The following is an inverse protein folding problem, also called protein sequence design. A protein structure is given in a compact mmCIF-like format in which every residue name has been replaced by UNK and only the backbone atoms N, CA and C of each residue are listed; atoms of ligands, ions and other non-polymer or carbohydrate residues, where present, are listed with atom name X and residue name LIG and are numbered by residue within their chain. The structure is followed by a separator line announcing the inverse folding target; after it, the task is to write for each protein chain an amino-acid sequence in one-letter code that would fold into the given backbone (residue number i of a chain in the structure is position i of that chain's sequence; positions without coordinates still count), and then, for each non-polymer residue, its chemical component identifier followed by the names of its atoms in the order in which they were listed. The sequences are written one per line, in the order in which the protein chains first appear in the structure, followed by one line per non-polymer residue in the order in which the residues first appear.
data_IF_797574290861
#
_entry.id   IF_797574290861
#
_cell.length_a   1.000
_cell.length_b   1.000
_cell.length_c   1.000
_cell.angle_alpha   90.00
_cell.angle_beta   90.00
_cell.angle_gamma   90.00
#
_symmetry.space_group_name_H-M   'P 1'
#
loop_
_entity.id
_entity.type
_entity.pdbx_description
1 polymer ?
#
# COMPACT_ATOMS: atom_id res chain seq x y z
N UNK A 1 38.37 -8.62 -77.36
CA UNK A 1 38.11 -8.73 -75.78
C UNK A 1 37.63 -7.97 -75.12
N UNK A 2 36.68 -7.83 -74.78
CA UNK A 2 36.31 -8.10 -73.23
C UNK A 2 34.52 -8.36 -72.95
N UNK A 3 33.91 -10.01 -73.03
CA UNK A 3 32.59 -9.88 -72.49
C UNK A 3 32.62 -9.84 -71.63
N UNK A 4 31.24 -9.05 -71.28
CA UNK A 4 30.53 -8.14 -70.33
C UNK A 4 29.15 -8.83 -69.68
N UNK A 5 29.68 -10.38 -68.87
CA UNK A 5 28.31 -11.06 -68.55
C UNK A 5 27.62 -10.14 -67.36
N UNK A 6 26.23 -10.11 -67.72
CA UNK A 6 25.20 -9.87 -66.53
C UNK A 6 24.54 -10.62 -66.40
N UNK A 7 25.38 -10.94 -65.05
CA UNK A 7 24.84 -11.56 -63.92
C UNK A 7 23.38 -11.72 -63.52
N UNK A 8 22.62 -12.75 -63.84
CA UNK A 8 21.17 -12.33 -63.37
C UNK A 8 21.32 -13.02 -62.31
N UNK A 9 20.70 -12.13 -61.40
CA UNK A 9 20.10 -12.17 -60.40
C UNK A 9 19.19 -12.76 -59.58
N UNK A 10 19.18 -14.13 -59.35
CA UNK A 10 17.85 -14.98 -59.39
C UNK A 10 17.43 -14.70 -57.63
N UNK A 11 16.42 -13.94 -57.77
CA UNK A 11 15.26 -13.45 -56.98
C UNK A 11 14.73 -14.85 -56.30
N UNK A 12 15.40 -15.83 -55.66
CA UNK A 12 15.04 -16.95 -54.89
C UNK A 12 13.61 -17.03 -53.80
N UNK A 13 12.48 -17.53 -55.22
CA UNK A 13 11.27 -17.66 -53.95
C UNK A 13 11.07 -18.21 -53.26
N UNK A 14 11.70 -18.15 -52.10
CA UNK A 14 11.23 -17.86 -50.63
C UNK A 14 10.69 -17.26 -49.57
N UNK A 15 9.97 -16.03 -50.21
CA UNK A 15 9.63 -14.96 -49.52
C UNK A 15 8.08 -15.41 -48.65
N UNK A 16 7.44 -15.89 -49.31
CA UNK A 16 6.03 -16.82 -47.91
C UNK A 16 6.66 -17.48 -47.05
N UNK A 17 7.18 -18.63 -47.01
CA UNK A 17 7.69 -19.29 -45.92
C UNK A 17 8.15 -18.36 -45.11
N UNK A 18 9.33 -17.54 -45.77
CA UNK A 18 10.49 -16.63 -44.71
C UNK A 18 9.53 -15.30 -43.89
N UNK A 19 8.34 -15.00 -44.68
CA UNK A 19 7.58 -13.87 -44.27
C UNK A 19 6.04 -14.47 -42.95
N UNK A 20 6.11 -16.02 -43.08
CA UNK A 20 5.00 -16.76 -41.93
C UNK A 20 5.88 -17.09 -41.09
N UNK A 21 7.43 -17.49 -41.09
CA UNK A 21 8.53 -17.40 -39.59
C UNK A 21 8.57 -16.61 -39.32
N UNK A 22 8.73 -15.14 -39.73
CA UNK A 22 8.92 -14.47 -39.22
C UNK A 22 7.48 -13.43 -38.38
N UNK A 23 6.46 -13.65 -39.25
CA UNK A 23 4.99 -13.27 -38.66
C UNK A 23 5.30 -14.30 -37.45
N UNK A 24 5.43 -15.38 -37.28
CA UNK A 24 5.21 -16.13 -36.22
C UNK A 24 6.45 -15.57 -34.67
N UNK A 25 7.31 -16.07 -35.11
CA UNK A 25 8.50 -15.20 -34.57
C UNK A 25 8.02 -13.71 -33.70
N UNK A 26 7.50 -13.01 -34.54
CA UNK A 26 7.01 -11.59 -34.40
C UNK A 26 5.71 -11.84 -33.03
N UNK A 27 5.13 -12.68 -32.97
CA UNK A 27 3.68 -12.81 -32.13
C UNK A 27 4.27 -13.35 -30.95
N UNK A 28 5.25 -14.52 -31.17
CA UNK A 28 5.95 -15.04 -29.71
C UNK A 28 6.58 -14.20 -28.64
N UNK A 29 7.31 -13.38 -30.00
CA UNK A 29 7.84 -11.89 -29.27
C UNK A 29 6.69 -10.91 -28.47
N UNK A 30 5.95 -11.16 -29.35
CA UNK A 30 4.67 -10.22 -28.96
C UNK A 30 3.82 -10.22 -27.22
N UNK A 31 4.06 -11.55 -27.49
CA UNK A 31 3.11 -12.88 -26.29
C UNK A 31 4.13 -12.64 -25.39
N UNK A 32 5.81 -12.64 -25.37
CA UNK A 32 6.13 -12.20 -24.21
C UNK A 32 6.05 -10.90 -23.77
N UNK A 33 6.04 -9.98 -24.45
CA UNK A 33 5.68 -8.58 -23.94
C UNK A 33 4.75 -8.61 -22.93
N UNK A 34 3.69 -9.23 -23.78
CA UNK A 34 2.56 -9.25 -22.72
C UNK A 34 2.54 -9.34 -21.68
N UNK A 35 2.83 -10.69 -21.76
CA UNK A 35 3.29 -11.26 -19.91
C UNK A 35 3.57 -10.49 -18.98
N UNK A 36 5.32 -9.88 -19.60
CA UNK A 36 5.71 -8.77 -18.84
C UNK A 36 5.04 -7.60 -18.55
N UNK A 37 4.50 -7.42 -19.39
CA UNK A 37 3.22 -5.97 -19.34
C UNK A 37 2.06 -6.44 -17.98
N UNK A 38 1.92 -7.51 -17.87
CA UNK A 38 0.84 -7.82 -17.24
C UNK A 38 1.46 -8.08 -15.95
N UNK A 39 2.40 -8.23 -15.81
CA UNK A 39 3.25 -8.23 -14.02
C UNK A 39 3.67 -7.30 -13.79
N UNK A 40 4.57 -6.35 -14.69
CA UNK A 40 4.63 -5.04 -14.45
C UNK A 40 3.07 -4.39 -13.57
N UNK A 41 2.26 -4.25 -14.33
CA UNK A 41 1.29 -3.62 -13.68
C UNK A 41 0.69 -4.53 -12.15
N UNK A 42 0.40 -6.06 -11.90
CA UNK A 42 0.40 -6.31 -10.73
C UNK A 42 0.81 -5.70 -9.85
N UNK A 43 2.71 -6.01 -10.05
CA UNK A 43 3.50 -5.03 -8.91
C UNK A 43 3.35 -3.51 -8.84
N UNK A 44 3.47 -2.69 -9.94
CA UNK A 44 2.83 -1.53 -9.58
C UNK A 44 1.00 -1.47 -8.52
N UNK A 45 0.69 -1.94 -8.79
CA UNK A 45 -1.47 -2.38 -7.60
C UNK A 45 -0.45 -2.36 -6.55
N UNK A 46 0.05 -3.18 -5.84
CA UNK A 46 0.48 -3.45 -4.55
C UNK A 46 1.63 -2.34 -4.39
N UNK A 47 2.71 -1.81 -5.29
CA UNK A 47 3.03 -0.78 -4.45
C UNK A 47 2.47 0.51 -4.15
N UNK A 48 1.34 0.78 -5.18
CA UNK A 48 0.14 1.38 -4.88
C UNK A 48 -0.60 1.38 -3.72
N UNK A 49 -1.08 0.22 -3.16
CA UNK A 49 -1.50 -0.16 -1.96
C UNK A 49 -0.66 0.28 -0.90
N UNK A 50 0.91 -0.30 -0.70
CA UNK A 50 1.90 0.12 0.17
C UNK A 50 1.80 1.97 0.44
N UNK A 51 1.92 2.48 -0.63
CA UNK A 51 1.96 3.59 -0.30
C UNK A 51 1.06 4.40 -0.15
N UNK A 52 -0.75 3.70 -0.03
CA UNK A 52 -1.29 4.43 0.60
C UNK A 52 -1.75 4.19 1.64
N UNK A 53 -1.56 2.88 2.57
CA UNK A 53 -0.94 2.53 3.51
C UNK A 53 -0.54 3.69 4.49
N UNK A 54 1.37 4.05 4.05
CA UNK A 54 1.58 4.97 4.62
C UNK A 54 1.51 6.52 4.57
N UNK A 55 0.65 6.39 3.77
CA UNK A 55 0.25 8.36 3.53
C UNK A 55 -1.13 8.03 4.70
N UNK A 56 -2.02 6.82 4.63
CA UNK A 56 -2.62 6.85 5.95
C UNK A 56 -1.86 6.81 7.40
N UNK A 57 -1.21 6.02 7.34
CA UNK A 57 -0.23 5.97 8.60
C UNK A 57 0.22 7.82 9.27
N UNK A 58 1.26 8.52 8.06
CA UNK A 58 1.45 9.58 8.12
C UNK A 58 0.32 10.94 8.35
N UNK A 59 -0.97 10.10 8.08
CA UNK A 59 -2.07 11.04 8.15
C UNK A 59 -2.91 11.34 9.86
N UNK A 60 -2.47 10.25 10.21
CA UNK A 60 -2.80 9.71 11.91
C UNK A 60 -1.53 10.55 12.73
N UNK A 61 0.15 10.20 11.96
CA UNK A 61 0.51 10.98 12.88
C UNK A 61 0.79 12.54 12.75
N UNK A 62 0.18 12.51 11.66
CA UNK A 62 0.17 14.60 11.45
C UNK A 62 -1.34 14.82 12.83
N UNK A 63 -2.27 14.03 12.54
CA UNK A 63 -3.11 14.17 13.62
C UNK A 63 -3.27 14.05 15.04
N UNK A 64 -2.22 13.36 15.36
CA UNK A 64 -1.38 13.57 16.72
C UNK A 64 -0.18 14.59 16.84
N UNK A 65 0.35 15.07 16.04
CA UNK A 65 1.15 16.58 16.09
C UNK A 65 0.57 17.28 15.96
N UNK A 66 -0.55 17.86 15.59
CA UNK A 66 -2.14 18.52 15.37
C UNK A 66 -2.58 18.86 17.18
N UNK A 67 -2.88 17.92 17.64
CA UNK A 67 -3.62 17.96 19.03
C UNK A 67 -3.00 18.04 20.13
N UNK A 68 -1.45 18.70 20.38
CA UNK A 68 -0.78 17.95 21.76
C UNK A 68 -1.57 18.21 22.74
N UNK A 69 -2.39 18.90 23.60
CA UNK A 69 -3.29 19.27 24.12
C UNK A 69 -3.54 17.29 24.89
N UNK A 70 -3.88 16.53 23.92
CA UNK A 70 -4.10 15.11 24.31
C UNK A 70 -2.92 14.45 24.64
N UNK A 71 -2.12 14.15 22.83
CA UNK A 71 -1.00 13.53 22.85
C UNK A 71 0.31 13.62 23.77
N UNK A 72 0.64 14.98 23.74
CA UNK A 72 2.17 15.24 24.37
C UNK A 72 1.48 15.88 25.75
N UNK A 73 0.31 15.76 26.46
CA UNK A 73 0.14 16.09 27.78
C UNK A 73 0.00 14.71 28.94
N UNK A 74 0.21 13.17 27.73
CA UNK A 74 0.20 12.29 28.43
C UNK A 74 -0.77 11.19 28.67
N UNK A 75 -2.07 12.38 28.05
CA UNK A 75 -3.67 11.51 28.68
C UNK A 75 -4.01 10.27 27.39
N UNK A 76 -2.75 9.91 26.69
CA UNK A 76 -3.16 8.97 25.77
C UNK A 76 -3.18 7.69 26.71
N UNK A 77 -3.52 6.42 26.17
CA UNK A 77 -3.49 5.41 26.89
C UNK A 77 -1.82 4.70 26.07
N UNK A 78 -1.29 3.72 27.25
CA UNK A 78 -0.10 2.59 26.83
C UNK A 78 -0.35 2.30 25.35
N UNK A 79 -1.81 1.57 25.31
CA UNK A 79 -1.61 0.76 23.68
C UNK A 79 -3.47 0.98 23.42
N UNK A 80 -3.28 1.36 21.86
CA UNK A 80 -4.77 0.98 21.95
C UNK A 80 -4.91 0.60 20.00
N UNK A 81 -6.07 -0.28 20.04
CA UNK A 81 -5.89 -0.60 18.49
C UNK A 81 -6.92 -0.69 18.09
N UNK A 82 -7.06 -0.60 16.45
CA UNK A 82 -7.98 -0.43 15.38
C UNK A 82 -8.08 -1.28 14.34
N UNK A 83 -9.63 -2.22 14.29
CA UNK A 83 -9.97 -3.08 13.54
C UNK A 83 -10.85 -2.80 12.56
N UNK A 84 -11.04 -2.80 11.22
CA UNK A 84 -12.71 -2.02 10.71
C UNK A 84 -12.19 -0.78 11.04
N UNK A 85 -13.93 -0.36 11.24
CA UNK A 85 -14.08 1.28 11.86
C UNK A 85 -13.98 0.84 13.58
N UNK A 86 -13.57 -0.07 13.91
CA UNK A 86 -13.78 0.24 15.70
C UNK A 86 -12.14 0.44 16.09
N UNK A 87 -12.12 1.54 17.31
CA UNK A 87 -11.25 1.61 18.16
C UNK A 87 -11.62 1.15 19.09
N UNK A 88 -10.18 -0.06 19.80
CA UNK A 88 -10.26 -0.07 21.45
C UNK A 88 -9.55 0.06 22.19
N UNK A 89 -9.50 0.67 23.44
CA UNK A 89 -8.84 1.32 24.09
C UNK A 89 -9.44 0.87 25.83
N UNK A 90 -8.17 0.82 26.50
CA UNK A 90 -8.04 0.65 27.57
C UNK A 90 -8.90 1.51 28.43
N UNK A 91 -9.15 2.54 28.81
CA UNK A 91 -9.14 3.90 28.86
C UNK A 91 -10.72 4.49 28.87
N UNK A 92 -11.00 4.03 27.51
CA UNK A 92 -11.79 4.30 27.01
C UNK A 92 -11.95 5.75 26.33
N UNK A 93 -11.00 6.26 26.27
CA UNK A 93 -10.83 7.99 25.93
C UNK A 93 -10.72 7.74 24.15
N UNK A 94 -10.30 6.81 23.57
CA UNK A 94 -10.20 6.60 22.20
C UNK A 94 -11.56 6.51 21.34
N UNK A 95 -12.17 5.06 22.14
CA UNK A 95 -13.01 4.61 21.85
C UNK A 95 -14.47 5.08 22.05
N UNK A 96 -15.13 5.72 22.83
CA UNK A 96 -15.64 6.88 23.15
C UNK A 96 -16.51 7.43 22.12
N UNK A 97 -17.69 8.07 21.93
CA UNK A 97 -18.61 8.49 20.63
C UNK A 97 -17.64 9.98 20.72
N UNK A 98 -17.28 10.32 19.83
CA UNK A 98 -16.70 11.79 19.35
C UNK A 98 -17.75 12.68 18.81
N UNK A 99 -18.04 13.87 19.48
CA UNK A 99 -18.59 14.96 18.81
C UNK A 99 -18.28 15.21 17.35
N UNK A 100 -19.26 15.74 16.27
CA UNK A 100 -18.22 16.31 15.10
C UNK A 100 -17.51 17.61 15.58
N UNK A 101 -16.53 17.42 15.72
CA UNK A 101 -15.36 18.31 15.83
C UNK A 101 -15.00 19.68 14.49
N UNK A 102 -15.94 18.85 13.23
CA UNK A 102 -15.39 20.12 12.48
C UNK A 102 -16.90 20.94 12.93
N UNK A 103 -17.93 20.68 13.24
CA UNK A 103 -19.10 21.73 13.49
C UNK A 103 -19.28 22.67 14.67
N UNK A 104 -18.69 21.64 16.08
CA UNK A 104 -18.17 21.76 17.05
C UNK A 104 -17.31 22.05 17.86
N UNK A 105 -16.98 23.05 18.70
CA UNK A 105 -15.19 22.93 19.52
C UNK A 105 -15.13 22.10 20.65
N UNK A 106 -14.39 21.03 20.65
CA UNK A 106 -14.28 19.77 20.97
C UNK A 106 -12.71 20.30 22.03
N UNK A 107 -13.00 19.40 22.88
CA UNK A 107 -11.83 19.08 23.99
C UNK A 107 -10.39 18.39 23.70
N UNK A 108 -9.52 18.61 23.74
CA UNK A 108 -8.06 17.59 23.55
C UNK A 108 -8.51 16.00 23.09
N UNK A 109 -9.47 15.71 23.76
CA UNK A 109 -9.54 14.21 24.00
C UNK A 109 -10.71 14.10 23.15
N UNK A 110 -11.56 14.85 23.18
CA UNK A 110 -12.95 14.57 21.94
C UNK A 110 -12.18 14.73 20.80
N UNK A 111 -11.35 15.41 20.12
CA UNK A 111 -10.42 15.71 19.40
C UNK A 111 -9.87 14.37 18.85
N UNK A 112 -8.94 13.97 20.18
CA UNK A 112 -8.16 13.05 19.78
C UNK A 112 -9.06 11.54 19.41
N UNK A 113 -10.22 11.10 20.53
CA UNK A 113 -11.24 10.25 19.66
C UNK A 113 -11.45 10.14 18.08
N UNK A 114 -12.44 11.70 17.93
CA UNK A 114 -12.37 12.16 16.50
C UNK A 114 -11.49 11.71 15.46
N UNK A 115 -10.36 12.20 15.62
CA UNK A 115 -8.97 11.39 14.59
C UNK A 115 -9.32 10.48 14.54
N UNK A 116 -9.36 9.67 15.36
CA UNK A 116 -8.55 8.02 15.39
C UNK A 116 -9.65 7.32 15.15
N UNK A 117 -11.25 7.53 15.06
CA UNK A 117 -12.17 6.67 14.41
C UNK A 117 -12.04 7.29 13.40
N UNK A 118 -12.01 8.92 12.70
CA UNK A 118 -12.23 8.75 11.21
C UNK A 118 -11.08 8.46 10.64
N UNK A 119 -10.10 7.97 11.27
CA UNK A 119 -8.84 7.68 10.20
C UNK A 119 -9.01 5.95 10.37
N UNK A 120 -10.04 5.48 11.32
CA UNK A 120 -9.99 3.92 11.37
C UNK A 120 -11.16 3.54 10.19
N UNK A 121 -12.16 4.33 10.13
CA UNK A 121 -13.43 4.40 8.88
C UNK A 121 -12.90 4.51 7.90
N UNK A 122 -11.99 5.74 7.35
CA UNK A 122 -11.36 6.20 6.17
C UNK A 122 -10.07 4.97 6.01
N UNK A 123 -9.27 4.41 6.88
CA UNK A 123 -8.26 3.16 6.74
C UNK A 123 -8.93 2.22 6.25
N UNK A 124 -10.39 1.12 6.90
CA UNK A 124 -11.49 0.28 6.72
C UNK A 124 -12.26 0.73 5.00
N UNK A 125 -12.23 1.96 4.58
CA UNK A 125 -12.71 1.90 3.30
C UNK A 125 -11.86 1.77 2.54
N UNK A 126 -10.35 1.67 2.24
CA UNK A 126 -9.58 1.27 1.52
C UNK A 126 -9.07 -0.17 1.97
N UNK A 127 -8.97 -0.27 3.07
CA UNK A 127 -8.17 -1.77 3.59
C UNK A 127 -9.36 -2.50 4.81
N UNK A 128 -10.35 -2.97 4.16
CA UNK A 128 -11.00 -3.99 5.23
C UNK A 128 -10.70 -4.81 6.00
N UNK A 129 -9.57 -5.51 5.39
CA UNK A 129 -8.93 -6.60 6.65
C UNK A 129 -7.32 -6.00 7.02
N UNK A 130 -7.68 -4.67 7.27
CA UNK A 130 -6.35 -3.98 8.09
C UNK A 130 -6.69 -4.23 9.90
N UNK A 131 -5.38 -4.50 10.43
CA UNK A 131 -5.79 -3.93 11.97
C UNK A 131 -4.52 -3.24 12.28
N UNK A 132 -4.58 -2.11 13.22
CA UNK A 132 -3.26 -1.27 13.80
C UNK A 132 -2.96 -1.21 14.90
N UNK A 133 -2.26 -1.00 15.56
CA UNK A 133 -1.89 -1.00 17.10
C UNK A 133 -1.10 0.18 16.96
N UNK A 134 -1.48 0.98 18.09
CA UNK A 134 -0.40 1.80 18.69
C UNK A 134 -0.16 1.68 20.08
N UNK A 135 1.61 2.04 20.59
CA UNK A 135 1.65 1.91 21.75
C UNK A 135 2.49 2.96 21.95
N UNK A 136 2.18 3.60 23.22
CA UNK A 136 2.67 4.63 23.56
C UNK A 136 3.31 4.80 24.46
N UNK A 137 4.70 5.32 24.66
CA UNK A 137 5.41 5.50 26.13
C UNK A 137 5.58 6.89 26.47
N UNK A 138 5.25 6.91 27.79
CA UNK A 138 4.51 8.22 28.47
C UNK A 138 5.78 8.57 29.60
N UNK A 139 6.73 9.01 30.07
CA UNK A 139 7.68 9.50 31.04
C UNK A 139 7.70 10.67 31.82
N UNK A 140 8.17 10.47 32.45
CA UNK A 140 7.89 11.83 33.55
C UNK A 140 9.25 12.67 32.79
N UNK A 141 8.78 14.15 32.49
CA UNK A 141 10.16 15.19 32.38
C UNK A 141 10.43 14.77 30.85
N UNK A 142 9.94 13.86 29.87
CA UNK A 142 10.38 13.37 28.92
C UNK A 142 9.08 13.23 27.60
N UNK A 143 9.44 13.73 26.35
CA UNK A 143 8.54 13.57 25.10
C UNK A 143 7.56 12.38 24.82
N UNK A 144 6.40 12.65 25.31
CA UNK A 144 5.19 10.84 24.53
C UNK A 144 6.17 10.51 23.50
N UNK A 145 6.19 9.41 23.20
CA UNK A 145 6.74 8.74 22.10
C UNK A 145 5.89 7.47 21.60
N UNK A 146 5.23 7.71 20.41
CA UNK A 146 4.31 6.60 20.20
C UNK A 146 5.13 5.52 19.13
N UNK A 147 4.55 4.10 18.79
CA UNK A 147 4.59 3.48 18.10
C UNK A 147 3.78 3.18 17.20
N UNK A 148 2.92 3.08 16.06
CA UNK A 148 1.99 3.04 15.29
C UNK A 148 2.09 1.69 14.18
N UNK A 149 1.99 0.53 14.48
CA UNK A 149 1.67 -0.60 13.45
C UNK A 149 0.58 -1.00 12.72
N UNK A 150 0.58 -1.24 11.43
CA UNK A 150 -0.76 -1.35 10.73
C UNK A 150 -0.20 -2.79 10.44
N UNK A 151 -1.17 -3.50 10.08
CA UNK A 151 -1.28 -5.21 9.17
C UNK A 151 -1.99 -5.10 8.43
N UNK A 152 -1.77 -5.50 6.70
CA UNK A 152 -2.62 -6.03 6.18
C UNK A 152 -2.66 -7.06 5.06
N UNK A 153 -3.09 -8.00 4.78
CA UNK A 153 -3.29 -8.65 3.60
C UNK A 153 -2.98 -8.11 2.03
N UNK A 154 -1.88 -8.48 1.45
CA UNK A 154 -1.77 -7.90 -0.02
C UNK A 154 -2.03 -9.67 -0.61
N UNK A 155 -2.72 -9.19 -2.15
CA UNK A 155 -2.79 -10.34 -3.32
C UNK A 155 -1.70 -10.36 -4.03
N UNK A 156 -0.69 -11.11 -3.62
CA UNK A 156 0.56 -11.11 -4.68
C UNK A 156 0.10 -12.42 -5.61
N UNK A 157 -0.08 -12.08 -6.68
CA UNK A 157 -0.29 -12.63 -8.28
C UNK A 157 1.14 -13.91 -8.37
N UNK A 158 0.96 -14.69 -8.39
CA UNK A 158 2.84 -15.67 -8.53
C UNK A 158 2.20 -15.71 -10.16
N UNK A 159 3.92 -15.54 -10.60
CA UNK A 159 4.69 -14.81 -11.44
C UNK A 159 5.09 -16.40 -12.22
N UNK A 160 5.30 -17.34 -11.46
CA UNK A 160 6.20 -18.44 -11.71
C UNK A 160 5.71 -20.32 -11.38
N UNK A 161 5.57 -21.33 -11.28
CA UNK A 161 5.01 -22.24 -10.73
C UNK A 161 5.59 -23.06 -9.09
N UNK A 162 7.16 -22.23 -8.98
CA UNK A 162 7.52 -21.78 -7.52
C UNK A 162 7.03 -20.33 -6.58
N UNK A 163 6.73 -19.89 -7.47
CA UNK A 163 5.49 -18.42 -6.67
C UNK A 163 4.48 -19.20 -6.66
N UNK A 164 3.50 -20.00 -7.48
CA UNK A 164 2.36 -20.45 -7.04
C UNK A 164 1.96 -21.18 -6.18
N UNK A 165 3.12 -22.14 -5.05
CA UNK A 165 2.61 -22.36 -3.62
C UNK A 165 2.81 -20.97 -2.64
N UNK A 166 2.89 -19.64 -3.16
CA UNK A 166 2.78 -18.40 -2.51
C UNK A 166 1.69 -18.09 -3.37
N UNK A 167 0.85 -18.04 -3.73
CA UNK A 167 -0.50 -17.82 -4.43
C UNK A 167 -1.32 -17.75 -2.98
N UNK A 168 -1.65 -16.53 -2.45
CA UNK A 168 -2.33 -16.75 -0.95
C UNK A 168 -2.05 -15.58 -0.43
N UNK A 169 -3.22 -15.03 0.22
CA UNK A 169 -2.91 -13.74 1.24
C UNK A 169 -1.38 -13.54 1.91
N UNK A 170 -0.25 -12.73 1.49
CA UNK A 170 0.54 -11.91 2.30
C UNK A 170 0.03 -11.25 3.54
N UNK A 171 0.50 -11.53 4.86
CA UNK A 171 0.17 -10.70 5.74
C UNK A 171 1.51 -9.70 5.62
N UNK A 172 1.24 -8.12 5.46
CA UNK A 172 2.15 -7.39 5.29
C UNK A 172 2.29 -6.61 6.95
N UNK A 173 3.19 -6.07 7.46
CA UNK A 173 3.41 -4.82 8.04
C UNK A 173 4.37 -3.65 7.88
N UNK A 174 3.60 -2.63 8.63
CA UNK A 174 4.23 -1.47 8.74
C UNK A 174 4.05 -0.52 10.06
N UNK A 175 5.46 -0.15 9.86
CA UNK A 175 5.74 0.81 11.62
C UNK A 175 5.93 1.79 11.25
N UNK A 176 5.62 3.11 12.01
CA UNK A 176 6.09 4.33 11.92
C UNK A 176 5.73 4.89 13.56
N UNK A 177 7.62 5.25 13.88
CA UNK A 177 6.97 6.05 15.24
C UNK A 177 7.32 7.36 14.84
N UNK A 178 6.22 8.00 15.90
CA UNK A 178 5.92 9.13 16.39
C UNK A 178 6.14 9.72 17.21
N UNK A 179 6.25 11.32 17.31
CA UNK A 179 6.55 11.59 18.68
C UNK A 179 5.92 13.43 18.79
N UNK A 180 4.69 13.44 19.60
CA UNK A 180 3.47 14.12 19.00
C UNK A 180 3.99 15.54 19.86
#
# INVERSE_FOLDING_TARGET
MQLKTTGNRHAAGFSLLEVLIALVITVIGLFGIAKMQAAAIANTQVARGQSLIALQLESLAGAMHGNKGFWAAGLVPATFSMTGATVTDTTGKLSTTAPDCKATTCTPTQLAAYDVQGWAAEMNAHFPTYSAAVNCVVLINKPVTCTVSANWNESNLAYNQTTATLAGQTAQSLTLYVQP
#
